data_IF_578671606456
#
_entry.id   IF_578671606456
#
_cell.length_a   1.000
_cell.length_b   1.000
_cell.length_c   1.000
_cell.angle_alpha   90.00
_cell.angle_beta   90.00
_cell.angle_gamma   90.00
#
_symmetry.space_group_name_H-M   'P 1'
#
loop_
_entity.id
_entity.type
_entity.pdbx_description
1 polymer ?
#
# COMPACT_ATOMS: atom_id res chain seq x y z
N UNK A 1 -33.12 -62.97 32.74
CA UNK A 1 -33.87 -62.72 31.20
C UNK A 1 -34.42 -61.46 31.25
N UNK A 2 -34.36 -60.83 29.96
CA UNK A 2 -34.79 -59.23 30.14
C UNK A 2 -36.05 -59.16 30.16
N UNK A 3 -36.80 -57.92 30.61
CA UNK A 3 -37.79 -56.72 30.12
C UNK A 3 -37.15 -55.65 30.15
N UNK A 4 -37.55 -55.05 29.21
CA UNK A 4 -37.31 -53.55 28.62
C UNK A 4 -38.29 -52.51 28.31
N UNK A 5 -38.63 -51.38 28.60
CA UNK A 5 -39.72 -50.49 27.89
C UNK A 5 -39.85 -49.41 29.52
N UNK A 6 -39.85 -48.27 29.18
CA UNK A 6 -40.21 -47.28 27.98
C UNK A 6 -40.07 -46.08 28.44
N UNK A 7 -39.42 -44.93 27.76
CA UNK A 7 -39.83 -43.44 27.80
C UNK A 7 -40.51 -42.74 29.17
N UNK A 8 -39.11 -41.57 29.54
CA UNK A 8 -39.23 -39.86 28.90
C UNK A 8 -37.72 -39.26 28.60
N UNK A 9 -38.17 -38.32 27.58
CA UNK A 9 -38.63 -37.08 27.19
C UNK A 9 -38.10 -35.64 27.80
N UNK A 10 -37.31 -35.57 26.92
CA UNK A 10 -36.96 -33.76 26.48
C UNK A 10 -36.32 -33.17 28.04
N UNK A 11 -34.91 -32.45 27.60
CA UNK A 11 -34.86 -31.39 27.11
C UNK A 11 -33.58 -30.97 26.90
N UNK A 12 -33.16 -30.84 25.90
CA UNK A 12 -31.66 -29.94 25.26
C UNK A 12 -32.07 -28.39 25.43
N UNK A 13 -31.42 -28.00 26.14
CA UNK A 13 -31.14 -26.58 26.35
C UNK A 13 -29.72 -25.90 25.75
N UNK A 14 -29.62 -26.19 23.92
CA UNK A 14 -28.88 -25.44 23.30
C UNK A 14 -28.63 -23.53 23.83
N UNK A 15 -28.02 -23.42 24.13
CA UNK A 15 -26.90 -22.34 24.48
C UNK A 15 -26.66 -21.96 23.43
N UNK A 16 -27.43 -21.30 22.60
CA UNK A 16 -27.16 -20.29 21.42
C UNK A 16 -26.45 -19.34 21.90
N UNK A 17 -24.80 -18.77 22.13
CA UNK A 17 -24.21 -18.11 22.44
C UNK A 17 -23.78 -17.48 20.92
N UNK A 18 -24.39 -16.72 20.50
CA UNK A 18 -24.61 -15.69 19.29
C UNK A 18 -22.81 -15.33 19.59
N UNK A 19 -22.47 -15.95 18.42
CA UNK A 19 -21.12 -14.82 18.15
C UNK A 19 -21.40 -13.74 16.99
N UNK A 20 -21.81 -12.41 18.56
CA UNK A 20 -21.37 -11.40 17.76
C UNK A 20 -20.19 -11.30 16.93
N UNK A 21 -20.13 -11.34 15.56
CA UNK A 21 -18.95 -11.07 14.89
C UNK A 21 -18.72 -9.47 15.07
N UNK A 22 -17.82 -9.37 15.11
CA UNK A 22 -17.10 -7.74 16.00
C UNK A 22 -17.02 -7.26 13.98
N UNK A 23 -18.10 -6.62 13.70
CA UNK A 23 -17.69 -5.39 12.50
C UNK A 23 -16.46 -5.48 12.47
N UNK A 24 -15.39 -6.20 11.53
CA UNK A 24 -13.84 -5.24 11.41
C UNK A 24 -14.36 -4.51 10.17
N UNK A 25 -14.05 -3.23 10.72
CA UNK A 25 -13.99 -1.91 9.99
C UNK A 25 -13.24 -2.04 8.28
N UNK A 26 -13.81 -1.89 7.46
CA UNK A 26 -13.05 -2.33 6.31
C UNK A 26 -12.05 -1.37 5.84
N UNK A 27 -10.90 -1.67 5.52
CA UNK A 27 -9.56 -0.42 5.30
C UNK A 27 -10.59 0.18 4.04
N UNK A 28 -10.73 1.59 4.26
CA UNK A 28 -10.93 2.80 2.98
C UNK A 28 -10.06 3.96 2.64
N UNK A 29 -9.90 4.35 2.01
CA UNK A 29 -9.50 6.24 1.59
C UNK A 29 -10.15 6.98 2.47
N UNK A 30 -9.31 7.79 3.63
CA UNK A 30 -10.14 8.77 4.07
C UNK A 30 -9.15 9.98 3.96
N UNK A 31 -10.53 10.81 3.22
CA UNK A 31 -9.92 12.38 2.59
C UNK A 31 -8.99 12.21 1.40
N UNK A 32 -8.21 13.17 1.40
CA UNK A 32 -7.86 13.57 -0.31
C UNK A 32 -6.72 12.68 -0.26
N UNK A 33 -6.11 12.29 -1.58
CA UNK A 33 -5.25 11.86 -1.61
C UNK A 33 -3.96 12.69 -2.19
N UNK A 34 -2.56 13.27 -1.60
CA UNK A 34 -1.56 13.94 -2.45
C UNK A 34 -0.98 13.44 -2.81
N UNK A 35 -0.51 13.55 -4.37
CA UNK A 35 0.28 13.33 -5.14
C UNK A 35 1.26 13.94 -5.88
N UNK A 36 2.22 13.94 -6.00
CA UNK A 36 3.07 14.55 -6.79
C UNK A 36 4.62 14.37 -6.91
N UNK A 37 5.64 15.19 -6.83
CA UNK A 37 7.06 15.12 -6.77
C UNK A 37 7.08 15.76 -5.05
N UNK A 38 7.89 14.90 -4.75
CA UNK A 38 8.38 15.44 -2.82
C UNK A 38 9.53 16.29 -2.94
N UNK A 39 9.22 17.11 -2.55
CA UNK A 39 10.21 18.26 -2.56
C UNK A 39 11.29 17.94 -1.12
N UNK A 40 12.72 17.47 -1.96
CA UNK A 40 13.94 17.85 -1.16
C UNK A 40 14.85 19.00 -0.98
N UNK A 41 14.92 19.16 0.59
CA UNK A 41 16.18 20.52 0.53
C UNK A 41 17.74 19.48 -0.31
N UNK A 42 17.49 18.82 -0.17
CA UNK A 42 19.10 17.69 0.09
C UNK A 42 19.35 17.81 -1.96
N UNK A 43 20.55 18.90 -2.31
CA UNK A 43 20.64 18.90 -3.68
C UNK A 43 22.45 18.09 -4.10
N UNK A 44 22.54 17.07 -5.13
CA UNK A 44 23.35 16.59 -5.13
C UNK A 44 23.56 15.24 -4.56
N UNK A 45 22.33 14.31 -5.17
CA UNK A 45 22.57 12.97 -4.91
C UNK A 45 23.18 11.81 -5.62
N UNK A 46 24.17 11.36 -4.71
CA UNK A 46 24.99 10.49 -5.39
C UNK A 46 24.29 8.48 -5.64
N UNK A 47 25.27 8.69 -6.80
CA UNK A 47 24.14 6.97 -7.04
C UNK A 47 23.94 5.94 -5.66
N UNK A 48 22.82 5.29 -4.86
CA UNK A 48 22.55 4.45 -3.85
C UNK A 48 22.49 5.05 -2.60
N UNK A 49 22.50 6.92 -2.91
CA UNK A 49 22.14 7.59 -1.57
C UNK A 49 21.01 7.72 -1.57
N UNK A 50 20.03 7.07 -0.47
CA UNK A 50 18.54 7.55 -0.10
C UNK A 50 18.69 8.29 1.18
N UNK A 51 18.13 9.39 0.83
CA UNK A 51 18.10 10.68 2.07
C UNK A 51 16.63 9.88 2.64
N UNK A 52 16.71 10.14 4.01
CA UNK A 52 15.18 10.05 5.05
C UNK A 52 14.68 10.76 5.23
N UNK A 53 13.97 10.99 3.72
CA UNK A 53 12.73 12.23 4.25
C UNK A 53 11.62 12.43 4.86
N UNK A 54 11.05 12.99 5.98
CA UNK A 54 10.43 13.17 6.88
C UNK A 54 9.17 12.99 6.51
N UNK A 55 8.15 12.04 7.37
CA UNK A 55 6.80 12.15 7.06
C UNK A 55 5.81 13.43 6.43
N UNK A 56 6.30 14.62 6.96
CA UNK A 56 5.97 16.17 6.48
C UNK A 56 6.70 16.59 5.63
N UNK A 57 7.01 15.78 4.34
CA UNK A 57 7.66 16.87 3.40
C UNK A 57 6.61 17.11 2.55
N UNK A 58 6.79 18.63 2.09
CA UNK A 58 5.71 18.97 1.32
C UNK A 58 5.56 18.04 -0.18
N UNK A 59 4.91 17.94 -0.90
CA UNK A 59 3.92 17.66 -2.35
C UNK A 59 3.62 18.21 -3.13
N UNK A 60 4.87 18.70 -3.87
CA UNK A 60 4.52 19.38 -5.27
C UNK A 60 3.50 18.69 -6.20
N UNK A 61 2.14 19.27 -6.36
CA UNK A 61 0.97 18.58 -6.96
C UNK A 61 1.38 18.61 -8.21
N UNK A 62 1.68 17.87 -8.87
CA UNK A 62 1.99 17.39 -10.17
C UNK A 62 1.54 15.84 -10.93
N UNK A 63 1.50 15.76 -12.38
CA UNK A 63 1.88 14.38 -12.81
C UNK A 63 3.09 14.25 -13.86
N UNK A 64 3.58 15.54 -13.79
CA UNK A 64 4.85 15.65 -14.78
C UNK A 64 5.85 15.57 -13.53
N UNK A 65 6.76 14.07 -13.90
CA UNK A 65 8.25 14.00 -12.64
C UNK A 65 9.34 14.10 -13.85
N UNK A 66 10.38 15.18 -13.09
CA UNK A 66 11.75 15.41 -13.89
C UNK A 66 12.32 13.97 -14.00
N UNK A 67 13.13 14.07 -14.42
CA UNK A 67 13.71 12.82 -15.43
C UNK A 67 15.09 12.41 -14.52
N UNK A 68 15.37 13.04 -13.37
CA UNK A 68 16.59 13.33 -12.36
C UNK A 68 16.77 12.69 -11.13
N UNK A 69 18.12 11.94 -10.79
CA UNK A 69 18.62 11.16 -10.00
C UNK A 69 18.17 11.96 -8.45
N UNK A 70 17.52 11.28 -7.48
CA UNK A 70 17.01 12.14 -6.81
C UNK A 70 15.57 12.63 -6.30
N UNK A 71 15.08 12.38 -8.10
CA UNK A 71 13.59 12.62 -8.04
C UNK A 71 13.01 11.65 -7.28
N UNK A 72 12.05 12.11 -6.26
CA UNK A 72 11.07 11.10 -5.31
C UNK A 72 9.69 11.61 -5.51
N UNK A 73 8.93 10.79 -6.07
CA UNK A 73 7.34 11.34 -6.63
C UNK A 73 6.27 10.12 -6.20
N UNK A 74 5.25 10.26 -5.94
CA UNK A 74 4.04 9.74 -5.33
C UNK A 74 2.91 9.87 -5.01
N UNK A 75 2.33 9.27 -3.74
CA UNK A 75 1.46 9.25 -3.27
C UNK A 75 1.38 9.54 -1.98
N UNK A 76 0.48 10.26 -1.20
CA UNK A 76 -0.03 10.23 0.44
C UNK A 76 -0.89 10.07 0.73
N UNK A 77 -1.96 9.11 1.47
CA UNK A 77 -2.77 9.17 1.90
C UNK A 77 -3.45 8.46 3.17
N UNK A 78 -4.42 9.00 3.27
CA UNK A 78 -5.16 8.28 5.09
C UNK A 78 -5.84 7.28 5.04
N UNK A 79 -6.02 6.45 5.59
CA UNK A 79 -6.85 5.01 5.34
C UNK A 79 -7.22 5.17 6.93
N UNK A 80 -8.76 4.86 7.07
CA UNK A 80 -9.46 4.61 8.37
C UNK A 80 -9.87 2.87 8.54
N UNK A 81 -10.24 2.07 9.47
CA UNK A 81 -10.58 1.11 9.50
C UNK A 81 -9.43 0.14 10.13
N UNK A 82 -7.80 0.62 9.52
CA UNK A 82 -6.99 -0.07 9.82
C UNK A 82 -7.05 -0.77 11.33
N UNK A 83 -6.53 -2.20 11.05
CA UNK A 83 -6.67 -2.93 12.14
C UNK A 83 -5.55 -3.85 12.32
N UNK A 84 -4.41 -4.04 13.16
CA UNK A 84 -3.90 -5.32 13.02
C UNK A 84 -4.18 -6.77 12.50
N UNK A 85 -3.04 -7.87 12.13
CA UNK A 85 -3.93 -8.68 11.35
C UNK A 85 -4.20 -8.71 10.28
N UNK A 86 -5.03 -7.33 9.86
CA UNK A 86 -5.69 -7.16 8.54
C UNK A 86 -4.76 -7.63 6.93
N UNK A 87 -5.00 -7.87 5.94
CA UNK A 87 -4.48 -7.70 5.04
C UNK A 87 -3.95 -7.13 4.78
N UNK A 88 -2.45 -6.91 4.36
CA UNK A 88 -1.35 -6.10 3.77
C UNK A 88 -1.76 -5.43 2.75
N UNK A 89 -1.13 -3.64 2.63
CA UNK A 89 -0.99 -3.57 1.41
C UNK A 89 -0.40 -4.04 0.31
N UNK A 90 -0.60 -3.98 -1.00
CA UNK A 90 -0.30 -4.32 -1.96
C UNK A 90 0.45 -3.00 -2.94
N UNK A 91 1.31 -2.60 -2.95
CA UNK A 91 2.32 -1.45 -3.52
C UNK A 91 2.65 -1.95 -4.69
N UNK A 92 1.81 -1.50 -5.72
CA UNK A 92 2.16 -2.04 -7.84
C UNK A 92 2.39 -1.02 -8.31
N UNK A 93 3.90 -1.02 -8.69
CA UNK A 93 4.79 -0.02 -9.55
C UNK A 93 4.44 -0.74 -10.85
N UNK A 94 3.73 -0.20 -12.12
CA UNK A 94 3.95 -0.69 -13.73
C UNK A 94 4.97 0.61 -13.82
N UNK A 95 5.75 0.21 -14.62
CA UNK A 95 7.16 1.23 -15.14
C UNK A 95 7.33 1.20 -16.32
N UNK A 96 7.74 2.06 -17.21
CA UNK A 96 8.35 2.03 -18.69
C UNK A 96 9.35 0.66 -18.50
N UNK A 97 9.68 0.37 -18.25
CA UNK A 97 10.43 -0.63 -17.96
C UNK A 97 12.37 -0.57 -17.35
N UNK A 98 12.53 -0.78 -16.04
CA UNK A 98 13.67 -0.56 -15.74
C UNK A 98 14.92 -1.42 -15.60
N UNK A 99 15.95 -0.97 -16.79
CA UNK A 99 17.12 -1.87 -16.54
C UNK A 99 17.89 -2.26 -15.41
N UNK A 100 17.88 -2.89 -14.70
CA UNK A 100 19.01 -3.28 -13.51
C UNK A 100 20.40 -3.60 -14.33
N UNK A 101 21.28 -3.38 -13.47
CA UNK A 101 22.56 -3.48 -13.79
C UNK A 101 23.14 -5.05 -14.41
N UNK A 102 22.35 -5.73 -13.89
CA UNK A 102 22.09 -7.52 -14.31
C UNK A 102 21.58 -7.70 -15.47
N UNK A 103 21.43 -7.03 -16.17
CA UNK A 103 20.60 -6.56 -17.56
C UNK A 103 19.04 -7.11 -17.35
N UNK A 104 18.82 -7.34 -16.19
CA UNK A 104 16.94 -7.48 -16.26
C UNK A 104 15.92 -6.95 -16.53
N UNK A 105 15.01 -6.61 -17.48
CA UNK A 105 13.82 -5.95 -17.23
C UNK A 105 12.99 -5.82 -16.61
N UNK A 106 12.78 -4.91 -15.75
CA UNK A 106 11.47 -4.70 -14.74
C UNK A 106 10.46 -4.16 -14.95
N UNK A 107 9.23 -4.70 -15.88
CA UNK A 107 8.02 -3.70 -15.88
C UNK A 107 7.02 -3.28 -15.05
N UNK A 108 7.67 -4.11 -13.63
CA UNK A 108 6.36 -3.77 -12.25
C UNK A 108 7.51 -4.23 -11.16
N UNK A 109 7.37 -3.42 -10.03
CA UNK A 109 7.63 -3.57 -8.94
C UNK A 109 6.59 -3.99 -7.90
N UNK A 110 6.50 -5.08 -6.81
CA UNK A 110 5.59 -5.47 -6.11
C UNK A 110 6.24 -5.10 -4.67
N UNK A 111 5.56 -4.29 -3.74
CA UNK A 111 6.25 -4.27 -2.35
C UNK A 111 5.06 -4.65 -1.38
N UNK A 112 4.66 -5.62 -0.56
CA UNK A 112 3.92 -6.20 0.28
C UNK A 112 4.27 -4.91 1.29
N UNK A 113 3.07 -4.32 2.09
CA UNK A 113 3.59 -3.12 3.31
C UNK A 113 2.26 -3.54 4.30
N UNK A 114 2.78 -4.10 5.92
CA UNK A 114 1.87 -4.31 7.05
C UNK A 114 1.10 -3.08 7.11
N UNK A 115 0.02 -3.08 7.48
CA UNK A 115 -0.74 -2.10 7.95
C UNK A 115 0.17 -1.58 9.26
N UNK A 116 -0.48 -0.40 9.26
CA UNK A 116 0.08 0.13 10.78
C UNK A 116 -1.31 0.79 11.60
N UNK A 117 -1.78 0.70 12.48
CA UNK A 117 -3.19 1.31 12.58
C UNK A 117 -3.19 2.73 13.03
N UNK A 118 -1.83 2.73 14.04
CA UNK A 118 -1.82 4.30 14.71
C UNK A 118 -0.75 5.33 13.57
N UNK A 119 -0.45 4.73 12.31
CA UNK A 119 0.23 5.53 10.86
C UNK A 119 -0.72 6.80 10.69
N UNK A 120 -0.97 8.50 10.99
CA UNK A 120 -1.91 9.02 10.52
C UNK A 120 -2.04 8.94 8.78
N UNK A 121 -1.05 8.76 8.41
CA UNK A 121 -0.74 8.97 6.81
C UNK A 121 0.51 7.78 5.87
N UNK A 122 0.14 6.91 5.10
CA UNK A 122 0.55 5.96 4.38
C UNK A 122 1.06 6.71 3.22
N UNK A 123 2.28 6.04 2.87
CA UNK A 123 2.64 6.71 1.71
C UNK A 123 3.43 5.62 0.51
N UNK A 124 2.77 5.65 -0.58
CA UNK A 124 3.57 5.02 -1.30
C UNK A 124 4.40 5.78 -2.79
N UNK A 125 5.45 6.16 -2.50
CA UNK A 125 6.39 6.44 -3.37
C UNK A 125 7.46 6.07 -4.18
N UNK A 126 7.81 6.30 -5.26
CA UNK A 126 9.36 5.92 -5.60
C UNK A 126 10.40 7.02 -5.38
N UNK A 127 11.67 6.80 -5.73
CA UNK A 127 12.38 7.62 -5.83
C UNK A 127 13.83 7.17 -6.21
N UNK A 128 14.42 8.31 -7.64
CA UNK A 128 15.80 7.75 -8.80
C UNK A 128 16.83 7.38 -7.63
N UNK A 129 17.23 6.16 -7.26
CA UNK A 129 18.57 6.39 -6.16
C UNK A 129 19.79 6.08 -7.04
N UNK A 130 19.15 4.98 -8.46
CA UNK A 130 20.31 4.41 -9.36
C UNK A 130 19.91 5.35 -10.39
N UNK A 131 20.86 5.77 -11.28
CA UNK A 131 20.98 5.90 -12.69
C UNK A 131 19.89 4.90 -13.71
N UNK A 132 19.94 3.73 -13.49
CA UNK A 132 19.00 2.93 -14.63
C UNK A 132 17.68 2.70 -13.90
N UNK A 133 17.08 3.51 -13.19
CA UNK A 133 15.96 3.94 -12.29
C UNK A 133 15.16 4.65 -13.27
N UNK A 134 15.84 5.74 -13.48
CA UNK A 134 15.68 7.43 -14.26
C UNK A 134 14.95 6.65 -15.49
N UNK A 135 13.67 6.09 -15.71
CA UNK A 135 13.47 6.07 -17.10
C UNK A 135 12.18 6.88 -17.57
N UNK A 136 12.17 7.61 -18.65
CA UNK A 136 11.25 8.20 -19.17
C UNK A 136 9.86 7.63 -19.67
N UNK A 137 8.82 7.92 -19.54
CA UNK A 137 7.58 7.66 -20.01
C UNK A 137 6.53 7.30 -18.94
N UNK A 138 5.31 6.42 -18.90
CA UNK A 138 4.69 6.59 -17.93
C UNK A 138 5.22 5.79 -16.83
N UNK A 139 4.50 6.14 -15.46
CA UNK A 139 4.74 5.18 -14.59
C UNK A 139 3.62 5.14 -13.79
N UNK A 140 2.76 3.96 -13.23
CA UNK A 140 1.52 3.89 -12.85
C UNK A 140 1.87 3.10 -11.40
N UNK A 141 1.13 4.13 -10.05
CA UNK A 141 1.35 3.60 -9.14
C UNK A 141 0.14 3.21 -8.66
N UNK A 142 0.15 2.25 -7.97
CA UNK A 142 -1.63 1.34 -7.68
C UNK A 142 -1.31 0.46 -6.05
N UNK A 143 -2.10 1.25 -5.33
CA UNK A 143 -2.19 1.09 -3.88
C UNK A 143 -4.07 -0.03 -3.75
N UNK A 144 -3.15 -1.73 -3.49
CA UNK A 144 -4.36 -2.72 -3.34
C UNK A 144 -4.45 -3.04 -2.08
N UNK A 145 -5.43 -3.37 -1.71
CA UNK A 145 -5.78 -4.28 -0.99
C UNK A 145 -6.14 -5.57 -0.47
N UNK A 146 -5.39 -6.53 -0.68
CA UNK A 146 -6.24 -7.92 -1.34
C UNK A 146 -6.10 -7.57 -2.57
N UNK A 147 -7.11 -7.83 -3.57
CA UNK A 147 -7.49 -7.66 -5.38
C UNK A 147 -8.39 -6.58 -5.57
N UNK A 148 -8.66 -5.56 -4.41
CA UNK A 148 -9.41 -3.96 -4.47
C UNK A 148 -8.37 -2.93 -4.22
N UNK A 149 -8.50 -2.40 -5.26
CA UNK A 149 -7.55 -1.12 -5.36
C UNK A 149 -8.36 0.24 -4.69
N UNK A 150 -7.33 0.78 -3.84
CA UNK A 150 -7.74 1.99 -2.92
C UNK A 150 -7.18 3.13 -3.30
N UNK A 151 -6.19 3.07 -3.86
CA UNK A 151 -5.85 4.11 -4.66
C UNK A 151 -5.00 4.11 -6.11
N UNK A 152 -4.89 5.40 -6.59
CA UNK A 152 -3.75 5.01 -8.07
C UNK A 152 -3.51 6.16 -8.29
N UNK A 153 -2.59 6.44 -8.99
CA UNK A 153 -2.09 7.73 -9.99
C UNK A 153 -1.08 7.09 -11.01
N UNK A 154 -1.24 7.86 -12.16
CA UNK A 154 -0.07 8.15 -13.83
C UNK A 154 0.89 9.60 -13.27
N UNK A 155 1.93 8.75 -13.97
CA UNK A 155 2.80 10.09 -13.60
C UNK A 155 3.74 10.22 -14.89
N UNK A 156 3.74 11.28 -16.01
CA UNK A 156 4.73 11.37 -16.84
C UNK A 156 6.46 11.54 -16.60
N UNK A 157 7.22 11.01 -16.59
CA UNK A 157 8.35 11.25 -16.13
C UNK A 157 9.38 11.49 -18.10
N UNK A 158 10.02 13.15 -17.49
CA UNK A 158 10.50 13.45 -18.65
C UNK A 158 11.05 14.19 -18.04
#
# INVERSE_FOLDING_TARGET
MSFMRSCISRSVFLLGAGVAAAAQAEVRIDGPIEYGVFESRYQDFQPGERVLTRSEQNIQRTTEVPAKLGTKFGMRYQLSGKQEGDTPLTLLYLTPGVVTPDGQRHDRFEVVQKLVPGAPTDVMAYEFTEPHEVVKGEWRLMVFQGDRLLAEKTFDVR
#
